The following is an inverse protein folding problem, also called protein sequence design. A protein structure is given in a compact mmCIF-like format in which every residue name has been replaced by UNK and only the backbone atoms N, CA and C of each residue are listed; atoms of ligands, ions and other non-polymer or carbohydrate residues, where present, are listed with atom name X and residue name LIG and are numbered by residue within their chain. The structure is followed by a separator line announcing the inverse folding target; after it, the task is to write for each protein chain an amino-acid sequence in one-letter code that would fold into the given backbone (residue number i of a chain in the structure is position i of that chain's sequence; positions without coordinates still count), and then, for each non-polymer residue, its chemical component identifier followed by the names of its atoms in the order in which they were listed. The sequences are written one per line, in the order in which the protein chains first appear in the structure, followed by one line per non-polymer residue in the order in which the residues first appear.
data_IF_499587163239
#
_entry.id   IF_499587163239
#
_cell.length_a   1.000
_cell.length_b   1.000
_cell.length_c   1.000
_cell.angle_alpha   90.00
_cell.angle_beta   90.00
_cell.angle_gamma   90.00
#
_symmetry.space_group_name_H-M   'P 1'
#
loop_
_entity.id
_entity.type
_entity.pdbx_description
1 polymer ?
#
# COMPACT_ATOMS: atom_id res chain seq x y z
N UNK A 1 24.26 10.76 -17.76
CA UNK A 1 24.78 10.25 -18.74
C UNK A 1 25.17 10.99 -20.11
N UNK A 2 26.19 10.80 -20.17
CA UNK A 2 26.73 11.30 -22.25
C UNK A 2 26.32 10.42 -22.63
N UNK A 3 25.42 10.97 -23.83
CA UNK A 3 25.14 10.17 -24.87
C UNK A 3 26.36 9.49 -25.96
N UNK A 4 26.25 8.13 -26.12
CA UNK A 4 27.88 7.60 -27.22
C UNK A 4 27.06 7.58 -28.05
N UNK A 5 27.42 8.65 -29.24
CA UNK A 5 27.24 8.31 -30.72
C UNK A 5 28.37 6.98 -30.95
N UNK A 6 27.47 5.74 -31.60
CA UNK A 6 28.56 4.47 -32.02
C UNK A 6 28.88 4.86 -33.73
N UNK A 7 30.19 5.23 -34.17
CA UNK A 7 30.40 5.12 -35.52
C UNK A 7 30.48 3.94 -35.95
N UNK A 8 30.02 4.01 -37.16
CA UNK A 8 30.16 2.77 -38.64
C UNK A 8 32.45 2.04 -38.46
N UNK A 9 32.32 0.85 -38.14
CA UNK A 9 32.99 -0.07 -37.86
C UNK A 9 33.71 0.31 -36.95
N UNK A 10 33.79 1.15 -35.78
CA UNK A 10 34.49 1.17 -34.49
C UNK A 10 34.44 -0.19 -33.88
N UNK A 11 35.48 -0.04 -33.12
CA UNK A 11 35.30 -0.98 -32.23
C UNK A 11 34.93 -0.74 -30.43
N UNK A 12 34.13 -1.64 -30.14
CA UNK A 12 33.63 -1.13 -28.54
C UNK A 12 34.72 -1.48 -27.55
N UNK A 13 34.82 -0.91 -27.17
CA UNK A 13 36.19 -1.55 -25.50
C UNK A 13 35.07 -2.22 -24.80
N UNK A 14 35.55 -2.72 -23.95
CA UNK A 14 34.90 -3.12 -22.91
C UNK A 14 34.33 -2.53 -21.95
N UNK A 15 34.94 -1.36 -21.50
CA UNK A 15 34.80 0.16 -20.56
C UNK A 15 33.22 0.42 -21.42
N UNK A 16 33.47 1.24 -22.51
CA UNK A 16 32.09 1.14 -23.39
C UNK A 16 31.39 0.51 -23.54
N UNK A 17 30.81 -0.45 -23.44
CA UNK A 17 30.40 -1.97 -23.38
C UNK A 17 29.70 -1.77 -21.51
N UNK A 18 30.51 -1.89 -20.65
CA UNK A 18 29.93 -1.69 -19.84
C UNK A 18 29.72 -0.19 -19.21
N UNK A 19 29.94 1.02 -19.80
CA UNK A 19 29.17 2.29 -19.18
C UNK A 19 28.00 2.16 -20.35
N UNK A 20 27.84 2.38 -21.28
CA UNK A 20 26.73 2.80 -22.04
C UNK A 20 25.64 1.11 -22.52
N UNK A 21 26.21 0.20 -22.57
CA UNK A 21 25.08 -0.92 -22.31
C UNK A 21 24.93 -1.16 -20.76
N UNK A 22 25.94 -1.98 -20.57
CA UNK A 22 25.85 -2.49 -19.32
C UNK A 22 24.57 -1.94 -18.04
N UNK A 23 25.09 -0.46 -17.99
CA UNK A 23 24.30 0.52 -17.14
C UNK A 23 23.31 0.55 -17.35
N UNK A 24 22.46 0.84 -18.62
CA UNK A 24 21.35 1.01 -19.06
C UNK A 24 20.35 -0.30 -19.22
N UNK A 25 20.87 -1.39 -19.63
CA UNK A 25 20.21 -2.91 -19.44
C UNK A 25 19.71 -3.16 -18.40
N UNK A 26 18.89 -3.86 -18.62
CA UNK A 26 17.95 -4.39 -17.42
C UNK A 26 19.18 -5.52 -17.18
N UNK A 27 19.28 -5.69 -15.89
CA UNK A 27 20.58 -6.64 -15.41
C UNK A 27 19.71 -7.72 -15.03
N UNK A 28 19.33 -9.13 -15.11
CA UNK A 28 18.70 -10.59 -14.36
C UNK A 28 19.66 -11.35 -13.45
N UNK A 29 19.40 -11.33 -12.00
CA UNK A 29 19.76 -12.25 -11.19
C UNK A 29 19.38 -13.10 -10.85
N UNK A 30 20.07 -14.59 -9.89
CA UNK A 30 19.33 -15.10 -9.32
C UNK A 30 18.17 -14.78 -7.82
N UNK A 31 19.00 -14.07 -7.11
CA UNK A 31 18.74 -13.38 -5.70
C UNK A 31 19.55 -12.33 -5.48
N UNK A 32 19.07 -11.44 -4.23
CA UNK A 32 20.08 -9.91 -3.94
C UNK A 32 21.20 -10.36 -3.66
N UNK A 33 21.86 -11.70 -3.66
CA UNK A 33 22.84 -11.97 -2.77
C UNK A 33 24.17 -11.54 -3.98
N UNK A 34 23.50 -12.87 -5.35
CA UNK A 34 23.98 -12.34 -6.17
C UNK A 34 23.84 -11.45 -6.97
N UNK A 35 23.58 -10.27 -7.34
CA UNK A 35 23.10 -9.36 -7.16
C UNK A 35 23.88 -8.44 -7.00
N UNK A 36 24.39 -7.93 -5.24
CA UNK A 36 25.47 -7.27 -4.69
C UNK A 36 26.86 -8.18 -4.94
N UNK A 37 26.92 -9.28 -5.06
CA UNK A 37 28.23 -9.71 -5.56
C UNK A 37 28.65 -9.40 -6.97
N UNK A 38 28.19 -9.00 -7.98
CA UNK A 38 28.11 -8.58 -9.42
C UNK A 38 28.12 -7.09 -9.13
N UNK A 39 27.23 -6.25 -8.59
CA UNK A 39 27.44 -4.89 -8.77
C UNK A 39 27.49 -4.35 -7.29
N UNK A 40 28.80 -4.78 -6.97
CA UNK A 40 29.82 -4.05 -5.64
C UNK A 40 29.47 -2.55 -5.53
N UNK A 41 29.11 -1.92 -6.36
CA UNK A 41 29.46 -0.30 -6.60
C UNK A 41 28.17 0.15 -7.86
N UNK A 42 26.66 0.27 -7.62
CA UNK A 42 25.87 0.11 -8.36
C UNK A 42 25.77 1.66 -8.65
N UNK A 43 25.45 2.41 -9.89
CA UNK A 43 24.98 3.43 -10.26
C UNK A 43 23.66 3.62 -10.18
N UNK A 44 23.11 5.09 -9.45
CA UNK A 44 22.14 5.15 -9.96
C UNK A 44 21.41 5.50 -11.29
N UNK A 45 19.79 5.16 -11.21
CA UNK A 45 19.21 4.61 -12.52
C UNK A 45 19.24 3.08 -12.55
N UNK A 46 20.29 2.37 -12.47
CA UNK A 46 20.39 0.44 -12.75
C UNK A 46 19.16 0.37 -12.29
N UNK A 47 18.52 -0.38 -13.19
CA UNK A 47 17.59 -1.74 -13.61
C UNK A 47 18.05 -3.03 -13.18
N UNK A 48 17.24 -4.09 -12.46
CA UNK A 48 18.01 -4.96 -12.20
C UNK A 48 16.66 -5.98 -11.59
N UNK A 49 16.28 -7.22 -12.41
CA UNK A 49 15.49 -8.30 -12.13
C UNK A 49 15.95 -9.64 -11.31
N UNK A 50 15.40 -9.54 -10.36
CA UNK A 50 15.89 -11.04 -9.21
C UNK A 50 14.52 -12.06 -9.42
N UNK A 51 15.11 -13.60 -9.73
CA UNK A 51 14.24 -14.47 -10.24
C UNK A 51 13.34 -15.17 -9.17
N UNK A 52 14.34 -14.82 -7.97
CA UNK A 52 13.87 -15.18 -6.37
C UNK A 52 12.39 -14.78 -6.32
N UNK A 53 12.17 -13.67 -6.49
CA UNK A 53 11.09 -12.92 -5.76
C UNK A 53 10.23 -12.22 -6.77
N UNK A 54 10.69 -12.65 -8.35
CA UNK A 54 9.80 -12.11 -9.69
C UNK A 54 9.97 -10.36 -9.53
N UNK A 55 10.79 -9.42 -9.04
CA UNK A 55 10.68 -8.53 -8.83
C UNK A 55 12.09 -7.47 -9.80
N UNK A 56 11.45 -6.18 -10.37
CA UNK A 56 12.36 -5.45 -10.60
C UNK A 56 12.34 -4.09 -9.68
N UNK A 57 13.98 -3.79 -9.71
CA UNK A 57 14.44 -3.37 -9.08
C UNK A 57 15.31 -1.84 -9.56
N UNK A 58 14.80 -1.02 -8.87
CA UNK A 58 15.66 0.43 -9.71
C UNK A 58 17.15 0.82 -8.38
N UNK A 59 18.38 1.16 -8.39
CA UNK A 59 18.77 1.93 -7.49
C UNK A 59 18.61 3.26 -7.50
N UNK A 60 18.63 3.61 -6.37
CA UNK A 60 18.12 5.14 -6.39
C UNK A 60 19.37 5.94 -5.64
N UNK A 61 20.52 5.56 -5.89
CA UNK A 61 21.70 6.53 -5.28
C UNK A 61 21.84 5.84 -4.09
N UNK A 62 21.20 5.02 -3.37
CA UNK A 62 21.58 4.81 -1.83
C UNK A 62 21.12 3.39 -1.17
N UNK A 63 20.48 2.83 -2.00
CA UNK A 63 19.40 1.29 -2.15
C UNK A 63 18.77 1.00 -3.24
N UNK A 64 18.62 -0.49 -2.96
CA UNK A 64 17.45 -0.81 -4.26
C UNK A 64 16.34 -0.95 -3.89
N UNK A 65 15.26 -0.32 -4.50
CA UNK A 65 14.11 0.09 -4.31
C UNK A 65 13.13 -0.98 -5.58
N UNK A 66 12.07 -1.37 -4.90
CA UNK A 66 11.40 -2.29 -5.67
C UNK A 66 10.72 -1.73 -6.19
N UNK A 67 10.48 -2.03 -7.98
CA UNK A 67 9.51 -1.44 -8.55
C UNK A 67 7.97 -1.62 -8.31
N UNK A 68 7.47 -1.01 -7.79
CA UNK A 68 5.80 -1.89 -7.45
C UNK A 68 5.31 -2.07 -8.92
N UNK A 69 5.28 -3.16 -9.45
CA UNK A 69 4.11 -3.59 -10.93
C UNK A 69 3.13 -4.32 -10.17
N UNK A 70 2.65 -4.15 -8.89
CA UNK A 70 1.25 -4.65 -8.17
C UNK A 70 0.38 -3.73 -9.39
N UNK A 71 -0.95 -3.85 -9.47
CA UNK A 71 -1.93 -2.80 -9.76
C UNK A 71 -2.52 -1.71 -9.13
N UNK A 72 -1.43 -0.61 -9.10
CA UNK A 72 -1.68 0.15 -8.29
C UNK A 72 -2.78 1.80 -8.93
N UNK A 73 -3.77 0.68 -7.78
CA UNK A 73 -5.41 1.21 -7.77
C UNK A 73 -6.34 0.10 -7.67
N UNK A 74 -6.06 -1.45 -7.62
CA UNK A 74 -7.75 -2.01 -7.02
C UNK A 74 -7.35 -2.48 -5.29
N UNK A 75 -8.39 -1.56 -4.57
CA UNK A 75 -8.19 -1.97 -3.32
C UNK A 75 -8.11 -3.94 -3.19
N UNK A 76 -7.44 -4.70 -2.36
CA UNK A 76 -7.41 -5.58 -1.65
C UNK A 76 -8.65 -5.73 -0.59
N UNK A 77 -9.54 -6.78 -1.51
CA UNK A 77 -10.39 -6.78 -0.79
C UNK A 77 -10.25 -8.09 -0.11
N UNK A 78 -10.51 -7.95 1.40
CA UNK A 78 -10.54 -8.94 2.64
C UNK A 78 -11.92 -9.17 3.20
N UNK A 79 -12.70 -10.35 3.21
CA UNK A 79 -13.89 -10.72 3.00
C UNK A 79 -13.42 -11.74 5.19
N UNK A 80 -14.80 -10.43 5.91
CA UNK A 80 -14.16 -10.85 7.74
C UNK A 80 -15.66 -11.38 7.85
N UNK A 81 -15.70 -12.41 8.47
CA UNK A 81 -16.99 -12.78 9.16
C UNK A 81 -16.88 -13.10 10.50
N UNK A 82 -16.18 -12.11 11.14
CA UNK A 82 -15.59 -12.07 12.84
C UNK A 82 -16.59 -10.51 13.38
N UNK A 83 -16.99 -10.65 14.00
CA UNK A 83 -17.85 -9.75 15.15
C UNK A 83 -17.13 -8.95 15.43
N UNK A 84 -15.19 -8.73 15.54
CA UNK A 84 -15.07 -7.85 15.92
C UNK A 84 -13.51 -7.28 15.21
N UNK A 85 -13.42 -6.24 14.90
CA UNK A 85 -11.81 -6.16 14.45
C UNK A 85 -11.39 -4.99 14.87
N UNK A 86 -10.32 -4.31 15.61
CA UNK A 86 -8.86 -3.54 15.22
C UNK A 86 -8.42 -3.18 14.14
N UNK A 87 -8.58 -1.99 13.69
CA UNK A 87 -8.18 -1.79 12.39
C UNK A 87 -6.30 -1.27 12.70
N UNK A 88 -5.90 -1.58 11.37
CA UNK A 88 -4.47 -1.22 11.69
C UNK A 88 -3.71 -0.75 10.66
N UNK A 89 -2.50 -0.54 11.17
CA UNK A 89 -1.65 0.12 9.44
C UNK A 89 -1.94 -1.01 8.38
N UNK A 90 -1.55 -1.77 8.46
CA UNK A 90 -1.77 -3.18 7.85
C UNK A 90 -2.81 -3.08 6.80
N UNK A 91 -4.27 -2.34 7.57
CA UNK A 91 -5.55 -2.31 6.12
C UNK A 91 -5.97 -1.48 6.05
N UNK A 92 -4.61 -0.23 5.61
CA UNK A 92 -4.63 0.98 4.57
C UNK A 92 -4.67 0.70 3.25
N UNK A 93 -5.60 0.98 2.63
CA UNK A 93 -5.50 0.67 1.06
C UNK A 93 -6.32 -0.28 0.94
N UNK A 94 -7.15 -1.40 1.25
CA UNK A 94 -7.44 -2.06 2.08
C UNK A 94 -9.27 -1.93 1.32
N UNK A 95 -10.50 -2.49 1.04
CA UNK A 95 -11.70 -3.32 1.01
C UNK A 95 -11.91 -4.00 2.24
N UNK A 96 -12.56 -3.80 3.30
CA UNK A 96 -13.15 -5.05 4.12
C UNK A 96 -14.51 -5.12 4.13
N UNK A 97 -15.06 -6.61 3.59
CA UNK A 97 -16.49 -6.76 3.67
C UNK A 97 -16.78 -7.62 4.63
N UNK A 98 -17.41 -7.60 6.00
CA UNK A 98 -17.89 -7.90 6.90
C UNK A 98 -19.21 -9.01 5.88
N UNK A 99 -18.96 -9.96 6.35
CA UNK A 99 -19.84 -11.07 5.92
C UNK A 99 -20.93 -11.87 7.11
N UNK A 100 -20.77 -11.02 8.72
CA UNK A 100 -21.18 -11.48 9.57
C UNK A 100 -22.71 -11.23 9.70
N UNK A 101 -23.94 -12.58 9.97
CA UNK A 101 -25.02 -12.04 10.54
C UNK A 101 -25.38 -11.67 11.54
N UNK A 102 -23.95 -11.67 12.41
CA UNK A 102 -24.19 -10.78 13.56
C UNK A 102 -24.01 -9.46 13.93
N UNK A 103 -23.73 -8.77 14.63
CA UNK A 103 -23.22 -7.25 15.08
C UNK A 103 -21.91 -7.30 14.72
N UNK A 104 -21.17 -6.08 14.15
CA UNK A 104 -19.77 -6.05 14.34
C UNK A 104 -19.40 -4.83 14.64
N UNK A 105 -18.49 -4.72 15.61
CA UNK A 105 -17.73 -3.64 15.85
C UNK A 105 -16.27 -3.54 15.41
N UNK A 106 -16.13 -2.71 14.73
CA UNK A 106 -15.34 -2.11 13.85
C UNK A 106 -13.96 -0.94 15.07
N UNK A 107 -12.85 -1.50 15.59
CA UNK A 107 -12.16 -0.13 16.83
C UNK A 107 -11.27 0.48 16.09
N UNK A 108 -11.42 1.82 16.25
CA UNK A 108 -10.34 2.82 15.61
C UNK A 108 -9.94 3.38 16.80
N UNK A 109 -8.22 2.76 16.93
CA UNK A 109 -7.46 3.77 18.26
C UNK A 109 -6.78 4.62 17.44
N UNK A 110 -5.41 4.92 18.62
CA UNK A 110 -4.24 5.85 18.01
C UNK A 110 -3.47 4.33 17.59
N UNK A 111 -3.36 2.92 18.20
CA UNK A 111 -2.37 1.91 17.12
C UNK A 111 -3.20 1.61 15.81
N UNK A 112 -4.44 2.21 15.35
CA UNK A 112 -4.69 1.90 14.19
C UNK A 112 -3.48 2.57 13.06
N UNK A 113 -3.20 3.88 13.13
CA UNK A 113 -1.74 3.97 12.87
C UNK A 113 -1.80 4.14 11.37
N UNK A 114 -3.18 4.39 10.32
CA UNK A 114 -2.84 4.33 8.75
C UNK A 114 -2.51 5.87 8.48
N UNK A 115 -1.55 5.77 7.54
CA UNK A 115 -0.75 7.18 7.24
C UNK A 115 -1.92 7.84 6.47
N UNK A 116 -1.19 9.21 6.77
CA UNK A 116 -2.19 10.43 6.54
C UNK A 116 -2.61 10.13 5.08
N UNK A 117 -3.45 10.75 4.52
CA UNK A 117 -3.93 10.37 3.07
C UNK A 117 -4.78 8.67 2.72
N UNK A 118 -4.28 7.85 3.71
CA UNK A 118 -4.69 6.67 3.56
C UNK A 118 -5.91 5.71 3.93
N UNK A 119 -6.88 5.65 3.69
CA UNK A 119 -7.86 5.11 3.44
C UNK A 119 -8.18 3.27 3.50
N UNK A 120 -9.53 3.16 4.76
CA UNK A 120 -10.02 1.81 4.86
C UNK A 120 -11.48 1.69 4.18
N UNK A 121 -12.09 1.22 3.26
CA UNK A 121 -13.11 0.90 2.55
C UNK A 121 -13.92 -0.01 3.35
N UNK A 122 -15.33 0.10 3.68
CA UNK A 122 -15.80 -1.23 4.57
C UNK A 122 -17.04 -1.28 3.85
N UNK A 123 -17.42 -2.33 3.98
CA UNK A 123 -18.80 -2.95 2.98
C UNK A 123 -19.55 -3.60 4.54
N UNK A 124 -20.71 -3.41 4.56
CA UNK A 124 -21.25 -4.44 5.15
C UNK A 124 -22.74 -5.34 4.14
N UNK A 125 -21.55 -6.49 4.14
CA UNK A 125 -22.45 -6.94 3.38
C UNK A 125 -23.34 -8.45 4.50
N UNK A 126 -23.23 -8.50 5.23
CA UNK A 126 -23.82 -9.37 6.32
C UNK A 126 -24.92 -8.81 6.87
N UNK A 127 -26.57 -9.90 7.51
CA UNK A 127 -27.31 -8.86 7.52
C UNK A 127 -26.94 -8.32 8.91
N UNK A 128 -25.64 -8.29 9.86
CA UNK A 128 -25.52 -8.02 11.70
C UNK A 128 -25.61 -6.45 10.96
N UNK A 129 -25.38 -5.66 12.08
CA UNK A 129 -25.54 -4.02 11.65
C UNK A 129 -23.76 -3.76 12.35
N UNK A 130 -22.78 -2.90 11.46
CA UNK A 130 -21.65 -3.09 11.21
C UNK A 130 -21.34 -1.44 11.95
N UNK A 131 -20.94 -1.12 12.95
CA UNK A 131 -20.64 0.07 13.78
C UNK A 131 -19.12 0.08 14.07
N UNK A 132 -18.85 1.37 13.61
CA UNK A 132 -17.42 1.71 13.72
C UNK A 132 -17.68 2.54 14.97
N UNK A 133 -16.45 2.40 15.77
CA UNK A 133 -16.20 2.58 17.38
C UNK A 133 -15.07 3.75 17.26
N UNK A 134 -14.89 4.77 17.59
CA UNK A 134 -13.50 5.56 17.73
C UNK A 134 -13.24 5.76 19.58
N UNK A 135 -12.07 5.01 19.67
CA UNK A 135 -11.06 4.44 21.27
C UNK A 135 -9.27 5.14 20.95
N UNK A 136 -9.72 6.34 21.86
CA UNK A 136 -8.57 6.94 21.41
C UNK A 136 -7.83 7.87 20.66
N UNK A 137 -8.41 7.22 19.10
CA UNK A 137 -8.29 8.14 17.87
C UNK A 137 -9.52 9.20 17.59
N UNK A 138 -9.62 10.06 17.05
CA UNK A 138 -10.52 10.92 17.02
C UNK A 138 -11.41 10.07 15.61
N UNK A 139 -12.75 10.30 15.17
CA UNK A 139 -13.33 9.92 14.48
C UNK A 139 -14.75 10.81 14.33
N UNK A 140 -14.57 11.59 12.90
CA UNK A 140 -15.89 12.25 12.47
C UNK A 140 -16.73 11.88 11.80
N UNK A 141 -17.66 11.89 11.47
CA UNK A 141 -18.48 11.36 10.48
C UNK A 141 -20.02 11.91 11.08
N UNK A 142 -21.24 11.89 10.08
CA UNK A 142 -22.41 11.84 10.58
C UNK A 142 -22.79 13.51 11.20
N UNK A 143 -21.73 14.34 10.66
CA UNK A 143 -21.85 15.69 11.14
C UNK A 143 -21.40 15.93 12.70
N UNK A 144 -20.25 14.94 13.60
CA UNK A 144 -20.10 14.92 15.01
C UNK A 144 -18.82 14.30 14.72
N UNK A 145 -18.23 14.41 15.63
CA UNK A 145 -16.69 14.25 15.79
C UNK A 145 -16.29 13.65 17.55
N UNK A 146 -15.75 12.77 17.56
CA UNK A 146 -15.67 11.75 19.11
C UNK A 146 -14.18 11.61 19.38
N UNK A 147 -13.85 10.64 20.43
CA UNK A 147 -12.90 9.96 20.56
C UNK A 147 -13.16 8.57 21.19
N UNK A 148 -14.20 8.45 21.77
CA UNK A 148 -15.28 7.90 22.09
C UNK A 148 -16.63 7.00 21.63
N UNK A 149 -17.19 7.82 20.75
CA UNK A 149 -18.42 7.79 20.42
C UNK A 149 -18.21 6.48 19.25
N UNK A 150 -19.59 5.83 18.53
CA UNK A 150 -19.49 5.30 17.55
C UNK A 150 -20.72 5.61 16.84
N UNK A 151 -19.84 5.02 15.35
CA UNK A 151 -21.22 5.53 14.19
C UNK A 151 -21.49 3.77 13.48
N UNK A 152 -22.52 3.85 12.94
CA UNK A 152 -23.96 2.73 12.36
C UNK A 152 -23.37 2.95 10.91
N UNK A 153 -23.36 1.64 10.31
CA UNK A 153 -23.02 1.99 8.65
C UNK A 153 -24.40 1.48 8.13
N UNK A 154 -25.18 1.97 7.52
CA UNK A 154 -26.47 2.35 6.94
C UNK A 154 -27.13 0.70 6.52
N UNK A 155 -27.03 -0.43 7.34
CA UNK A 155 -27.52 -1.49 7.26
C UNK A 155 -27.11 -2.05 5.92
N UNK A 156 -27.38 -3.41 5.85
CA UNK A 156 -27.20 -4.53 4.77
C UNK A 156 -26.46 -4.12 3.29
N UNK A 157 -25.56 -4.17 2.99
CA UNK A 157 -24.92 -3.65 1.45
C UNK A 157 -25.04 -1.90 1.29
N UNK A 158 -24.54 -1.49 2.91
CA UNK A 158 -23.91 -0.40 2.92
C UNK A 158 -22.65 -0.28 2.82
N UNK A 159 -21.97 0.64 2.65
CA UNK A 159 -20.47 0.95 2.65
C UNK A 159 -20.09 2.49 3.42
N UNK A 160 -19.02 2.65 4.11
CA UNK A 160 -18.27 3.76 4.13
C UNK A 160 -16.90 3.65 3.75
N UNK A 161 -16.22 4.78 3.91
CA UNK A 161 -14.78 4.88 4.04
C UNK A 161 -14.13 5.79 5.32
N UNK A 162 -13.28 4.84 5.40
CA UNK A 162 -12.66 5.91 6.88
C UNK A 162 -11.27 5.81 6.11
N UNK A 163 -11.11 7.70 6.28
CA UNK A 163 -10.21 8.24 5.81
C UNK A 163 -8.83 8.59 6.39
N UNK A 164 -7.82 8.45 7.08
CA UNK A 164 -7.07 9.50 7.67
C UNK A 164 -6.58 11.06 7.39
N UNK A 165 -7.19 12.13 7.84
CA UNK A 165 -6.89 13.51 7.46
C UNK A 165 -5.77 14.01 8.30
N UNK A 166 -5.35 13.38 9.51
CA UNK A 166 -4.07 13.88 9.90
C UNK A 166 -3.38 12.85 11.15
N UNK A 167 -2.53 12.84 12.31
CA UNK A 167 -2.44 11.30 13.00
C UNK A 167 -3.28 11.55 13.49
N UNK A 168 -4.07 9.98 14.05
CA UNK A 168 -5.27 9.73 14.74
C UNK A 168 -6.23 10.12 14.69
N UNK A 169 -6.50 11.04 13.07
CA UNK A 169 -7.73 11.58 13.43
C UNK A 169 -8.17 11.22 11.60
N UNK A 170 -9.11 11.00 11.84
CA UNK A 170 -10.39 9.87 10.32
C UNK A 170 -11.43 11.03 10.25
N UNK A 171 -11.71 10.55 9.18
CA UNK A 171 -13.45 10.74 8.59
C UNK A 171 -14.14 9.68 8.48
N UNK A 172 -15.08 9.56 8.66
CA UNK A 172 -15.62 8.20 8.39
C UNK A 172 -16.56 8.88 7.20
N UNK A 173 -16.40 8.61 6.03
CA UNK A 173 -17.46 9.06 4.75
C UNK A 173 -18.59 7.76 4.06
N UNK A 174 -20.03 8.01 4.16
CA UNK A 174 -20.46 7.49 3.83
C UNK A 174 -22.15 7.25 4.00
N UNK A 175 -22.74 6.21 3.95
CA UNK A 175 -24.11 6.17 5.02
C UNK A 175 -23.75 5.72 6.17
N UNK A 176 -23.57 6.94 7.00
CA UNK A 176 -23.64 6.75 8.38
C UNK A 176 -24.60 7.49 9.21
N UNK A 177 -24.73 6.90 10.56
CA UNK A 177 -25.14 7.43 11.59
C UNK A 177 -24.77 7.51 12.74
N UNK A 178 -25.39 8.47 13.82
CA UNK A 178 -24.29 8.17 14.91
C UNK A 178 -24.94 7.56 16.37
N UNK A 179 -24.16 6.65 16.99
CA UNK A 179 -25.39 5.82 17.73
C UNK A 179 -25.29 6.42 19.24
#
# INVERSE_FOLDING_TARGET
MPYLDFQANAVLTAAQVNTYFMNQAVMTFADATARTTALSAPNEGMVTYLQDTNVLYLYDGSAWVAVDTTASGLATLVVDATTARTLTSADSGKTIQFTSASAVTITVDASTDIPVGGRVDIIADGAGAVTVTASTATVAGAATSTTTGSFTIGGQYSAATLLCVATDTYRLIGNVSVV
#
